data_IF_735239259299
#
_entry.id   IF_735239259299
#
_cell.length_a   1.000
_cell.length_b   1.000
_cell.length_c   1.000
_cell.angle_alpha   90.00
_cell.angle_beta   90.00
_cell.angle_gamma   90.00
#
_symmetry.space_group_name_H-M   'P 1'
#
loop_
_entity.id
_entity.type
_entity.pdbx_description
1 polymer ?
#
# COMPACT_ATOMS: atom_id res chain seq x y z
N UNK A 1 5.04 1.44 4.31
CA UNK A 1 5.46 0.28 4.72
C UNK A 1 4.38 -0.82 4.05
N UNK A 2 3.60 -0.99 3.92
CA UNK A 2 2.44 -1.95 3.39
C UNK A 2 2.51 -1.77 2.23
N UNK A 3 2.44 -0.92 1.17
CA UNK A 3 3.07 -0.91 -0.28
C UNK A 3 4.24 -1.46 -0.65
N UNK A 4 5.15 -1.07 0.19
CA UNK A 4 6.15 -1.99 -0.67
C UNK A 4 6.11 -3.73 -0.81
N UNK A 5 5.57 -4.24 0.39
CA UNK A 5 5.39 -5.88 0.38
C UNK A 5 4.86 -6.18 -0.47
N UNK A 6 3.54 -5.44 -0.78
CA UNK A 6 2.61 -5.95 -1.87
C UNK A 6 3.14 -5.73 -3.34
N UNK A 7 3.66 -4.77 -3.77
CA UNK A 7 4.91 -4.26 -5.17
C UNK A 7 6.13 -5.66 -5.14
N UNK A 8 6.38 -5.79 -4.44
CA UNK A 8 7.20 -7.00 -4.09
C UNK A 8 6.63 -8.11 -4.45
N UNK A 9 5.37 -8.42 -3.51
CA UNK A 9 4.76 -9.52 -3.52
C UNK A 9 4.13 -9.87 -5.13
N UNK A 10 3.49 -8.91 -5.61
CA UNK A 10 3.15 -8.79 -7.05
C UNK A 10 4.28 -9.19 -8.33
N UNK A 11 5.34 -8.62 -7.95
CA UNK A 11 6.16 -8.91 -9.03
C UNK A 11 7.00 -10.10 -8.98
N UNK A 12 7.15 -10.88 -7.41
CA UNK A 12 7.30 -11.71 -7.51
C UNK A 12 6.69 -13.11 -7.99
N UNK A 13 5.24 -13.01 -7.91
CA UNK A 13 4.12 -13.14 -8.32
C UNK A 13 3.68 -13.29 -9.93
N UNK A 14 4.25 -12.40 -10.42
CA UNK A 14 3.84 -11.76 -11.66
C UNK A 14 5.18 -12.28 -12.58
N UNK A 15 6.28 -12.69 -12.41
CA UNK A 15 7.50 -13.53 -13.28
C UNK A 15 7.72 -14.97 -12.70
N UNK A 16 6.25 -15.40 -12.79
CA UNK A 16 6.75 -16.89 -11.77
C UNK A 16 7.63 -17.84 -12.47
N UNK A 17 9.10 -18.53 -11.32
CA UNK A 17 9.26 -19.25 -11.79
C UNK A 17 8.63 -20.63 -11.64
N UNK A 18 8.31 -20.71 -13.11
CA UNK A 18 8.18 -22.28 -13.98
C UNK A 18 9.36 -23.17 -13.53
N UNK A 19 9.55 -24.13 -12.44
CA UNK A 19 10.66 -24.54 -12.12
C UNK A 19 9.64 -26.08 -12.27
N UNK A 20 9.95 -27.00 -13.31
CA UNK A 20 9.81 -28.16 -14.06
C UNK A 20 10.66 -28.52 -13.77
N UNK A 21 9.99 -30.10 -13.01
CA UNK A 21 11.13 -31.28 -12.79
C UNK A 21 10.80 -31.88 -13.69
N UNK A 22 12.08 -33.05 -13.87
CA UNK A 22 12.23 -34.41 -14.93
C UNK A 22 10.57 -35.57 -14.88
N UNK A 23 9.70 -35.17 -14.33
CA UNK A 23 8.57 -35.24 -13.11
C UNK A 23 7.44 -34.58 -14.03
N UNK A 24 7.67 -33.52 -14.51
CA UNK A 24 6.47 -32.67 -14.91
C UNK A 24 6.06 -31.67 -13.17
N UNK A 25 6.48 -31.98 -12.63
CA UNK A 25 5.81 -30.73 -11.50
C UNK A 25 6.22 -29.76 -11.61
N UNK A 26 5.51 -28.69 -11.70
CA UNK A 26 5.52 -27.00 -11.66
C UNK A 26 4.97 -26.67 -10.65
N UNK A 27 5.99 -25.72 -10.14
CA UNK A 27 5.64 -25.05 -8.46
C UNK A 27 5.00 -23.92 -8.64
N UNK A 28 3.78 -23.30 -8.62
CA UNK A 28 3.07 -22.52 -8.65
C UNK A 28 3.62 -21.26 -7.55
N UNK A 29 3.56 -20.10 -7.93
CA UNK A 29 3.98 -18.70 -6.87
C UNK A 29 3.61 -19.05 -5.48
N UNK A 30 2.04 -19.77 -5.28
CA UNK A 30 1.39 -19.95 -4.37
C UNK A 30 2.64 -20.78 -2.88
N UNK A 31 3.22 -22.12 -4.13
CA UNK A 31 4.27 -22.68 -3.19
C UNK A 31 5.79 -22.33 -3.05
N UNK A 32 5.92 -21.36 -3.76
CA UNK A 32 7.06 -19.95 -3.77
C UNK A 32 6.78 -18.99 -1.97
N UNK A 33 5.70 -18.94 -1.91
CA UNK A 33 5.76 -17.85 -1.18
C UNK A 33 6.12 -18.04 0.54
N UNK A 34 6.35 -19.53 0.81
CA UNK A 34 7.08 -19.42 2.27
C UNK A 34 8.59 -19.25 1.90
N UNK A 35 9.56 -19.51 0.59
CA UNK A 35 10.76 -19.07 0.17
C UNK A 35 10.71 -17.40 0.11
N UNK A 36 9.60 -16.66 -0.28
CA UNK A 36 9.71 -15.24 -0.63
C UNK A 36 9.67 -14.69 1.07
N UNK A 37 8.93 -15.12 1.94
CA UNK A 37 8.63 -14.56 3.42
C UNK A 37 9.70 -14.71 3.98
N UNK A 38 10.60 -16.07 4.13
CA UNK A 38 11.84 -16.35 4.08
C UNK A 38 13.33 -15.54 4.15
N UNK A 39 13.31 -15.18 2.69
CA UNK A 39 14.08 -14.41 2.66
C UNK A 39 13.77 -12.69 3.03
N UNK A 40 12.92 -12.43 2.67
CA UNK A 40 12.38 -11.09 3.63
C UNK A 40 12.58 -10.82 4.91
N UNK A 41 12.49 -11.88 5.69
CA UNK A 41 12.89 -12.00 7.25
C UNK A 41 14.50 -11.89 7.27
N UNK A 42 14.93 -12.63 6.43
CA UNK A 42 16.65 -12.98 6.53
C UNK A 42 17.53 -12.06 5.51
N UNK A 43 16.84 -10.99 4.84
CA UNK A 43 17.37 -9.72 3.92
C UNK A 43 17.73 -8.87 4.64
N UNK A 44 18.88 -8.14 4.42
CA UNK A 44 19.30 -6.84 5.03
C UNK A 44 18.35 -5.85 4.61
N UNK A 45 17.55 -5.07 5.50
CA UNK A 45 17.09 -3.61 4.88
C UNK A 45 17.59 -2.83 4.95
N UNK A 46 17.63 -2.04 3.96
CA UNK A 46 18.55 -0.55 3.27
C UNK A 46 17.89 0.51 4.89
N UNK A 47 17.19 0.19 5.02
CA UNK A 47 16.83 1.60 6.12
C UNK A 47 17.22 1.37 7.53
N UNK A 48 17.41 -0.05 7.97
CA UNK A 48 18.01 -0.53 9.34
C UNK A 48 19.05 -0.87 9.22
N UNK A 49 19.63 -1.14 8.21
CA UNK A 49 20.93 -2.14 8.18
C UNK A 49 21.00 -3.68 8.89
N UNK A 50 19.81 -4.05 9.37
CA UNK A 50 19.25 -5.19 10.01
C UNK A 50 18.09 -6.00 9.19
N UNK A 51 18.09 -7.29 9.79
CA UNK A 51 17.00 -8.07 9.15
C UNK A 51 15.80 -8.03 10.26
N UNK A 52 15.05 -8.07 9.34
CA UNK A 52 13.57 -7.96 10.20
C UNK A 52 13.37 -9.40 10.93
N UNK A 53 14.01 -10.54 11.28
CA UNK A 53 14.16 -11.25 11.98
C UNK A 53 14.77 -11.17 13.09
N UNK A 54 16.03 -10.21 12.87
CA UNK A 54 16.55 -9.87 13.97
C UNK A 54 16.25 -8.79 14.37
N UNK A 55 15.49 -7.98 14.21
CA UNK A 55 14.63 -6.57 14.70
C UNK A 55 13.81 -7.36 15.59
N UNK A 56 12.64 -8.34 15.47
CA UNK A 56 11.75 -8.69 16.01
C UNK A 56 12.12 -9.58 16.82
N UNK A 57 13.08 -10.71 16.64
CA UNK A 57 12.85 -11.75 17.47
C UNK A 57 14.75 -11.86 17.97
N UNK A 58 15.61 -10.77 17.61
CA UNK A 58 16.75 -10.49 18.21
C UNK A 58 18.01 -11.77 17.74
N UNK A 59 17.45 -12.77 16.85
CA UNK A 59 17.84 -13.84 16.19
C UNK A 59 17.70 -14.08 14.54
N UNK A 60 18.62 -14.53 13.84
CA UNK A 60 18.15 -15.03 12.69
C UNK A 60 18.03 -16.58 12.50
N UNK A 61 17.56 -17.11 11.92
CA UNK A 61 16.84 -18.47 11.44
C UNK A 61 18.26 -18.94 10.84
N UNK A 62 19.09 -19.94 11.29
CA UNK A 62 19.67 -20.70 11.12
C UNK A 62 19.76 -21.67 9.74
N UNK A 63 19.64 -21.86 8.73
CA UNK A 63 19.35 -21.49 7.15
C UNK A 63 19.68 -23.38 6.93
N UNK A 64 19.12 -24.05 6.22
CA UNK A 64 19.92 -25.49 5.52
C UNK A 64 21.43 -24.85 4.87
N UNK A 65 21.10 -24.02 3.79
CA UNK A 65 22.41 -23.67 3.07
C UNK A 65 23.62 -22.70 3.88
N UNK A 66 23.09 -22.61 5.33
CA UNK A 66 24.36 -22.00 5.95
C UNK A 66 24.98 -22.55 6.62
N UNK A 67 24.83 -23.67 6.58
CA UNK A 67 24.87 -25.21 7.67
C UNK A 67 25.57 -26.11 6.39
N UNK A 68 25.01 -26.24 5.02
CA UNK A 68 25.65 -27.35 4.48
C UNK A 68 27.12 -26.73 3.85
N UNK A 69 27.99 -27.85 4.11
CA UNK A 69 29.70 -27.50 3.54
C UNK A 69 29.34 -27.69 2.48
N UNK A 70 30.07 -26.95 1.43
CA UNK A 70 30.29 -26.89 0.12
C UNK A 70 31.17 -28.33 -0.64
N UNK A 71 31.87 -28.76 0.02
CA UNK A 71 31.92 -30.14 0.15
C UNK A 71 31.31 -31.07 0.16
N UNK A 72 29.98 -31.12 0.67
CA UNK A 72 29.38 -32.65 0.50
C UNK A 72 28.99 -33.36 -0.81
N UNK A 73 29.51 -34.43 -0.49
CA UNK A 73 29.49 -35.44 -2.27
C UNK A 73 27.74 -35.36 -2.30
N UNK A 74 27.22 -35.16 -3.13
CA UNK A 74 25.57 -35.16 -3.92
C UNK A 74 25.21 -36.14 -3.57
N UNK A 75 24.37 -36.92 -2.38
CA UNK A 75 24.31 -38.31 -1.62
C UNK A 75 22.97 -38.99 -3.05
N UNK A 76 22.00 -37.82 -3.05
CA UNK A 76 21.03 -37.98 -3.71
C UNK A 76 20.37 -37.28 -5.44
N UNK A 77 20.15 -37.80 -6.41
CA UNK A 77 19.86 -36.56 -7.15
C UNK A 77 18.58 -35.83 -6.94
N UNK A 78 17.35 -36.73 -6.47
CA UNK A 78 16.34 -35.78 -6.00
C UNK A 78 16.93 -34.81 -4.83
N UNK A 79 17.42 -35.16 -3.71
CA UNK A 79 18.03 -33.84 -2.68
C UNK A 79 19.20 -32.24 -3.89
N UNK A 80 19.74 -32.76 -4.73
CA UNK A 80 20.58 -32.32 -5.44
C UNK A 80 19.37 -31.30 -6.06
N UNK A 81 18.52 -31.84 -7.11
CA UNK A 81 17.69 -31.00 -8.01
C UNK A 81 16.84 -30.45 -6.77
N UNK A 82 16.12 -30.80 -5.58
CA UNK A 82 15.61 -29.60 -4.59
C UNK A 82 16.70 -28.56 -4.28
N UNK A 83 17.33 -29.01 -3.83
CA UNK A 83 18.83 -27.76 -3.23
C UNK A 83 18.54 -26.65 -4.95
N UNK A 84 19.12 -27.22 -5.92
CA UNK A 84 18.74 -26.39 -7.40
C UNK A 84 17.88 -25.07 -7.08
N UNK A 85 16.57 -26.24 -6.90
CA UNK A 85 14.84 -25.52 -6.96
C UNK A 85 15.19 -24.34 -5.83
N UNK A 86 15.47 -24.63 -4.63
CA UNK A 86 15.81 -23.64 -3.54
C UNK A 86 16.61 -22.41 -4.04
N UNK A 87 17.64 -22.94 -4.35
CA UNK A 87 18.40 -21.72 -4.46
C UNK A 87 18.41 -20.48 -5.54
N UNK A 88 17.30 -21.18 -6.94
CA UNK A 88 17.03 -20.79 -7.79
C UNK A 88 16.21 -19.57 -6.92
N UNK A 89 14.54 -20.10 -6.40
CA UNK A 89 13.75 -19.47 -6.01
C UNK A 89 14.27 -18.34 -4.92
N UNK A 90 14.81 -18.85 -4.18
CA UNK A 90 16.40 -17.55 -3.53
C UNK A 90 16.59 -16.51 -3.96
N UNK A 91 17.54 -16.67 -4.76
CA UNK A 91 18.04 -15.92 -5.75
C UNK A 91 16.70 -15.08 -6.45
N UNK A 92 15.89 -15.49 -6.95
CA UNK A 92 14.75 -14.69 -7.73
C UNK A 92 14.70 -14.04 -6.62
N UNK A 93 13.87 -14.38 -5.38
CA UNK A 93 13.48 -13.86 -4.34
C UNK A 93 14.09 -12.38 -4.24
N UNK A 94 15.15 -12.72 -3.85
CA UNK A 94 16.52 -11.83 -3.16
C UNK A 94 16.42 -10.42 -4.72
N UNK A 95 16.61 -10.87 -5.93
CA UNK A 95 16.69 -10.09 -6.93
C UNK A 95 15.22 -9.16 -6.94
N UNK A 96 13.76 -9.66 -7.03
CA UNK A 96 12.91 -8.83 -7.06
C UNK A 96 12.90 -8.16 -5.70
N UNK A 97 13.46 -8.38 -4.37
CA UNK A 97 13.53 -7.73 -3.43
C UNK A 97 14.08 -6.85 -3.70
N UNK A 98 15.97 -6.68 -4.30
CA UNK A 98 16.21 -5.64 -4.54
C UNK A 98 15.81 -4.25 -5.87
N UNK A 99 15.27 -5.26 -6.75
CA UNK A 99 14.29 -4.55 -7.83
C UNK A 99 13.19 -3.53 -7.26
N UNK A 100 12.71 -3.82 -6.20
CA UNK A 100 11.26 -3.02 -5.92
C UNK A 100 11.91 -1.95 -4.76
N UNK A 101 13.08 -2.56 -4.11
CA UNK A 101 13.64 -0.98 -3.16
C UNK A 101 13.90 -0.39 -4.31
N UNK A 102 14.94 -0.50 -4.88
CA UNK A 102 15.42 0.41 -6.09
C UNK A 102 14.42 1.26 -6.97
N UNK A 103 13.27 0.27 -7.26
CA UNK A 103 12.19 1.45 -8.25
C UNK A 103 11.04 2.58 -6.87
N UNK A 104 11.39 1.64 -5.94
CA UNK A 104 10.45 2.83 -4.76
C UNK A 104 11.49 3.94 -4.45
N UNK A 105 13.13 3.80 -4.57
CA UNK A 105 13.84 4.85 -4.41
C UNK A 105 13.75 5.79 -5.10
N UNK A 106 13.81 4.80 -6.42
CA UNK A 106 13.73 6.02 -7.79
C UNK A 106 12.62 6.82 -7.76
N UNK A 107 11.48 6.28 -7.37
CA UNK A 107 10.14 6.94 -7.43
C UNK A 107 9.44 8.56 -6.28
N UNK A 108 10.30 7.71 -5.08
CA UNK A 108 10.52 8.83 -4.15
C UNK A 108 11.42 9.68 -4.18
N UNK A 109 12.76 9.11 -5.35
CA UNK A 109 13.32 10.76 -5.43
C UNK A 109 12.83 11.53 -6.69
N UNK A 110 12.19 10.82 -7.33
CA UNK A 110 11.56 11.97 -8.01
C UNK A 110 10.27 12.88 -8.06
N UNK A 111 9.85 12.20 -6.53
CA UNK A 111 8.76 12.88 -5.90
C UNK A 111 9.29 14.37 -5.65
N UNK A 112 8.95 15.33 -6.13
CA UNK A 112 9.50 17.07 -5.48
C UNK A 112 9.37 17.65 -4.38
N UNK A 113 10.07 17.88 -3.43
CA UNK A 113 10.19 18.38 -2.26
C UNK A 113 9.14 19.39 -2.18
N UNK A 114 8.00 19.16 -1.37
CA UNK A 114 7.32 20.14 -1.00
C UNK A 114 7.63 21.45 -0.95
N UNK A 115 7.12 23.01 -1.08
CA UNK A 115 7.24 23.87 -0.82
C UNK A 115 7.50 24.24 0.71
N UNK A 116 8.15 25.19 1.08
CA UNK A 116 8.20 25.49 2.62
C UNK A 116 7.09 26.08 3.02
N UNK A 117 6.18 25.76 4.07
CA UNK A 117 5.47 26.57 4.51
C UNK A 117 5.70 27.05 5.83
N UNK A 118 4.66 27.99 5.77
CA UNK A 118 4.78 29.34 6.92
C UNK A 118 3.52 29.27 8.01
N UNK A 119 3.75 29.39 8.51
CA UNK A 119 2.38 29.87 9.70
C UNK A 119 1.74 31.12 9.15
N UNK A 120 -0.12 30.80 8.95
CA UNK A 120 -0.64 31.93 8.10
C UNK A 120 -1.00 31.68 6.17
N UNK A 121 0.16 30.84 5.91
CA UNK A 121 0.64 31.04 4.07
C UNK A 121 -1.76 29.48 4.15
N UNK A 122 -2.15 30.41 3.02
CA UNK A 122 -2.88 29.80 2.48
C UNK A 122 -2.47 28.33 1.74
N UNK A 123 -3.36 27.77 1.58
CA UNK A 123 -3.40 26.27 1.02
C UNK A 123 -4.43 25.36 0.63
N UNK A 124 -4.28 24.47 -0.44
CA UNK A 124 -5.73 24.02 -0.57
C UNK A 124 -5.55 22.45 -0.47
N UNK A 125 -6.35 21.44 0.21
CA UNK A 125 -6.41 20.26 0.68
C UNK A 125 -7.04 18.99 -0.65
N UNK A 126 -6.13 18.20 -1.13
CA UNK A 126 -6.66 17.63 -1.60
C UNK A 126 -7.70 16.29 -1.12
N UNK A 127 -8.90 16.45 -2.47
CA UNK A 127 -9.90 15.48 -1.68
C UNK A 127 -9.64 13.88 -2.45
N UNK A 128 -8.56 13.91 -2.62
CA UNK A 128 -8.45 12.14 -3.31
C UNK A 128 -8.98 11.19 -2.33
N UNK A 129 -8.75 11.25 -0.91
CA UNK A 129 -9.19 10.62 0.18
C UNK A 129 -10.22 10.57 0.54
N UNK A 130 -11.13 11.57 0.58
CA UNK A 130 -12.16 11.94 1.11
C UNK A 130 -13.35 11.31 0.03
N UNK A 131 -14.48 10.51 0.90
CA UNK A 131 -15.37 10.05 0.05
C UNK A 131 -16.83 10.85 0.36
N UNK A 132 -16.52 11.77 1.64
CA UNK A 132 -17.80 12.40 2.37
C UNK A 132 -18.45 13.71 1.79
N UNK A 133 -17.50 14.28 0.90
CA UNK A 133 -17.47 15.62 0.53
C UNK A 133 -18.51 15.73 -0.32
N UNK A 134 -19.08 16.42 -0.41
CA UNK A 134 -20.91 16.81 -1.39
C UNK A 134 -20.26 16.80 -2.84
N UNK A 135 -21.64 15.73 -3.52
CA UNK A 135 -21.42 15.57 -5.15
C UNK A 135 -20.36 14.37 -5.42
N UNK A 136 -20.51 14.32 -6.93
CA UNK A 136 -20.24 12.75 -7.35
C UNK A 136 -18.12 13.33 -7.70
N UNK A 137 -17.95 11.71 -7.28
CA UNK A 137 -16.14 11.90 -7.40
C UNK A 137 -15.29 12.50 -8.75
N UNK A 138 -16.27 12.44 -9.98
CA UNK A 138 -15.75 12.71 -10.85
C UNK A 138 -16.12 14.24 -11.37
N UNK A 139 -17.22 15.14 -10.54
CA UNK A 139 -16.89 16.10 -10.83
C UNK A 139 -16.85 17.48 -9.91
N UNK A 140 -15.98 16.82 -8.52
CA UNK A 140 -15.75 17.76 -7.72
C UNK A 140 -14.46 18.20 -7.77
N UNK A 141 -14.21 18.85 -6.83
CA UNK A 141 -13.10 19.78 -7.34
C UNK A 141 -12.12 18.52 -6.41
N UNK A 142 -10.38 18.67 -6.96
CA UNK A 142 -9.47 17.40 -7.13
C UNK A 142 -9.15 18.26 -5.73
N UNK A 143 -9.19 19.68 -5.20
CA UNK A 143 -8.81 20.20 -4.35
C UNK A 143 -9.89 21.19 -3.40
N UNK A 144 -9.72 21.58 -2.43
CA UNK A 144 -10.86 22.03 -1.24
C UNK A 144 -10.04 23.37 -0.49
N UNK A 145 -10.88 24.50 -0.75
CA UNK A 145 -10.16 25.40 -0.25
C UNK A 145 -9.87 26.71 -0.91
N UNK A 146 -9.53 27.86 -0.36
CA UNK A 146 -8.21 28.22 0.60
C UNK A 146 -8.38 28.02 1.90
N UNK A 147 -7.17 27.51 3.00
CA UNK A 147 -7.55 26.97 4.32
C UNK A 147 -6.02 27.66 5.12
N UNK A 148 -6.12 28.12 6.28
CA UNK A 148 -5.07 28.73 6.82
C UNK A 148 -4.21 27.50 7.32
N UNK A 149 -2.82 27.69 7.25
CA UNK A 149 -2.00 27.16 8.07
C UNK A 149 -1.68 27.59 9.72
N UNK A 150 -2.29 26.83 10.37
CA UNK A 150 -2.80 27.42 12.35
C UNK A 150 -0.98 27.01 12.64
N UNK A 151 -0.91 25.63 12.44
CA UNK A 151 0.51 25.32 13.12
C UNK A 151 1.16 24.29 12.35
N UNK A 152 2.51 24.14 12.43
CA UNK A 152 3.44 23.14 11.60
C UNK A 152 3.95 21.82 12.79
N UNK A 153 3.56 20.74 12.23
CA UNK A 153 3.58 19.27 13.06
C UNK A 153 4.84 19.24 12.46
N UNK A 154 6.31 19.18 12.33
CA UNK A 154 7.45 19.15 12.17
C UNK A 154 7.42 19.44 10.49
N UNK A 155 8.31 18.79 9.72
CA UNK A 155 8.52 18.97 8.55
C UNK A 155 7.17 18.22 7.51
N UNK A 156 6.55 17.27 8.21
CA UNK A 156 5.60 16.61 7.02
C UNK A 156 4.14 16.89 7.24
N UNK A 157 4.07 17.41 8.22
CA UNK A 157 2.26 17.93 8.46
C UNK A 157 2.21 18.62 8.76
N UNK A 158 1.06 19.29 8.62
CA UNK A 158 1.01 20.97 8.51
C UNK A 158 -0.76 20.90 9.64
N UNK A 159 -1.28 21.74 10.44
CA UNK A 159 -2.59 21.80 11.07
C UNK A 159 -3.44 23.08 10.36
N UNK A 160 -4.30 23.19 9.67
CA UNK A 160 -5.05 23.80 9.12
C UNK A 160 -6.37 24.70 10.06
N UNK A 161 -6.57 25.32 9.57
CA UNK A 161 -7.88 25.88 10.44
C UNK A 161 -8.77 25.33 9.15
N UNK A 162 -9.39 24.53 9.31
CA UNK A 162 -10.80 23.99 8.14
C UNK A 162 -12.29 24.78 8.51
N UNK A 163 -12.45 24.95 7.31
CA UNK A 163 -14.17 25.73 7.37
C UNK A 163 -14.90 25.02 6.33
N UNK A 164 -15.97 24.93 6.05
CA UNK A 164 -16.98 24.70 5.57
C UNK A 164 -17.13 22.94 5.36
N UNK A 165 -16.93 21.94 4.31
CA UNK A 165 -17.28 20.59 4.36
C UNK A 165 -17.06 19.68 5.29
N UNK A 166 -15.04 20.22 5.59
CA UNK A 166 -14.14 19.64 5.95
C UNK A 166 -14.52 20.07 7.38
N UNK A 167 -14.88 20.95 7.99
CA UNK A 167 -14.84 21.24 9.43
C UNK A 167 -15.07 20.00 10.46
N UNK A 168 -15.53 19.19 10.11
CA UNK A 168 -16.09 17.90 10.79
C UNK A 168 -14.47 16.36 10.92
N UNK A 169 -13.53 17.08 9.95
CA UNK A 169 -12.65 16.35 9.82
C UNK A 169 -11.19 16.56 10.68
N UNK A 170 -10.51 15.78 10.43
CA UNK A 170 -9.38 16.14 11.75
C UNK A 170 -8.27 17.07 10.64
N UNK A 171 -7.98 18.17 11.81
CA UNK A 171 -7.23 19.53 11.40
C UNK A 171 -5.94 18.96 10.77
N UNK A 172 -5.38 18.15 10.83
CA UNK A 172 -3.97 18.00 10.42
C UNK A 172 -3.66 17.20 9.48
N UNK A 173 -3.49 17.80 8.46
CA UNK A 173 -3.00 16.91 6.94
C UNK A 173 -1.67 16.98 6.87
N UNK A 174 -0.82 15.71 6.04
CA UNK A 174 0.34 15.99 5.59
C UNK A 174 0.71 16.26 4.67
N UNK A 175 2.09 16.88 4.23
CA UNK A 175 2.39 18.25 3.72
C UNK A 175 2.09 17.58 2.35
N UNK A 176 2.44 16.25 1.62
CA UNK A 176 2.10 15.82 0.12
C UNK A 176 0.60 16.06 -0.24
N UNK A 177 -0.65 16.12 0.84
CA UNK A 177 -1.87 16.14 0.23
C UNK A 177 -2.18 17.44 0.43
N UNK A 178 -1.13 18.39 0.21
CA UNK A 178 -1.89 20.29 0.55
C UNK A 178 -0.82 20.86 -0.61
N UNK A 179 -1.53 21.82 -1.00
CA UNK A 179 -0.68 22.50 -2.35
C UNK A 179 -0.70 23.92 -1.53
N UNK A 180 0.59 24.59 -2.01
CA UNK A 180 0.40 26.12 -1.81
C UNK A 180 -0.82 26.61 -2.64
N UNK A 181 -1.88 28.06 -1.95
CA UNK A 181 -3.03 28.62 -3.18
C UNK A 181 -1.82 29.46 -3.58
N UNK A 182 -2.25 29.56 -4.59
CA UNK A 182 -1.99 31.25 -5.58
C UNK A 182 -3.42 31.67 -5.95
N UNK A 183 -3.49 32.73 -5.71
CA UNK A 183 -4.67 33.83 -5.83
C UNK A 183 -4.41 34.08 -7.54
N UNK A 184 -5.45 34.15 -7.83
CA UNK A 184 -5.79 34.37 -9.41
C UNK A 184 -5.70 35.86 -9.89
N UNK A 185 -4.71 36.49 -10.42
CA UNK A 185 -4.84 37.68 -10.67
C UNK A 185 -5.93 38.16 -11.49
N UNK A 186 -6.72 38.77 -11.28
CA UNK A 186 -8.01 39.28 -11.63
C UNK A 186 -7.99 40.11 -13.30
N UNK A 187 -6.87 40.87 -12.94
CA UNK A 187 -6.58 41.59 -14.52
C UNK A 187 -5.94 40.53 -15.66
N UNK A 188 -5.24 39.61 -15.27
CA UNK A 188 -4.75 38.70 -16.30
C UNK A 188 -5.77 37.61 -16.81
N UNK A 189 -7.02 37.57 -16.26
CA UNK A 189 -7.97 36.43 -16.03
C UNK A 189 -9.22 37.01 -15.97
N UNK A 190 -10.10 38.03 -16.04
CA UNK A 190 -11.22 38.40 -15.68
C UNK A 190 -12.31 37.70 -16.05
N UNK A 191 -12.14 36.95 -17.12
CA UNK A 191 -13.12 35.65 -17.34
C UNK A 191 -13.26 34.46 -16.11
N UNK A 192 -12.01 34.39 -15.89
CA UNK A 192 -12.45 33.39 -14.83
C UNK A 192 -13.45 33.17 -13.56
N UNK A 193 -14.67 33.66 -13.91
CA UNK A 193 -15.39 33.78 -12.60
C UNK A 193 -15.76 31.89 -12.25
N UNK A 194 -15.45 31.61 -11.14
CA UNK A 194 -16.14 29.80 -10.64
C UNK A 194 -17.77 29.99 -10.84
N UNK A 195 -18.32 29.36 -11.84
CA UNK A 195 -19.84 29.84 -11.57
C UNK A 195 -19.96 28.72 -10.56
N UNK A 196 -21.23 28.94 -9.72
CA UNK A 196 -21.75 28.35 -8.91
C UNK A 196 -22.16 27.31 -9.12
N UNK A 197 -22.17 26.00 -8.54
CA UNK A 197 -22.31 24.68 -9.09
C UNK A 197 -23.60 24.18 -8.46
N UNK A 198 -25.20 25.19 -9.02
CA UNK A 198 -26.51 24.62 -8.76
C UNK A 198 -26.12 22.76 -8.91
N UNK A 199 -26.28 22.32 -7.76
CA UNK A 199 -25.89 20.54 -7.56
C UNK A 199 -27.41 20.41 -7.83
N UNK A 200 -27.64 19.77 -8.91
CA UNK A 200 -29.54 19.40 -9.29
C UNK A 200 -29.75 18.85 -8.25
N UNK A 201 -31.26 18.70 -7.55
CA UNK A 201 -31.46 17.99 -6.60
C UNK A 201 -31.50 16.69 -6.79
N UNK A 202 -30.94 16.12 -5.79
CA UNK A 202 -31.13 14.61 -5.84
C UNK A 202 -32.38 13.79 -6.11
N UNK A 203 -32.50 13.70 -6.82
CA UNK A 203 -33.87 12.77 -7.29
C UNK A 203 -33.37 12.03 -5.90
N UNK A 204 -34.73 12.30 -4.93
CA UNK A 204 -35.27 11.03 -3.93
C UNK A 204 -35.15 9.89 -4.42
N UNK A 205 -34.07 9.09 -4.75
CA UNK A 205 -34.24 8.03 -5.08
C UNK A 205 -34.85 7.13 -3.91
N UNK A 206 -36.31 6.14 -5.11
CA UNK A 206 -36.47 5.63 -4.06
C UNK A 206 -35.40 5.00 -3.17
N UNK A 207 -36.48 4.58 -1.90
CA UNK A 207 -35.99 4.57 -0.87
C UNK A 207 -35.80 2.41 -1.13
N UNK A 208 -34.32 2.57 -1.50
CA UNK A 208 -33.75 0.80 -1.96
C UNK A 208 -33.96 0.47 -0.17
N UNK A 209 -35.18 -0.29 -0.18
CA UNK A 209 -35.29 -0.71 1.39
C UNK A 209 -34.31 -2.36 1.48
N UNK A 210 -32.92 -2.24 2.22
CA UNK A 210 -32.16 -2.89 2.39
C UNK A 210 -33.10 -3.86 3.10
N UNK A 211 -33.05 -5.07 2.37
CA UNK A 211 -34.07 -6.24 2.58
C UNK A 211 -33.13 -7.15 3.72
N UNK A 212 -32.73 -6.54 5.43
CA UNK A 212 -32.13 -7.33 6.06
C UNK A 212 -32.36 -8.52 5.37
N UNK A 213 -31.79 -9.87 5.57
CA UNK A 213 -31.89 -10.99 5.10
C UNK A 213 -30.89 -11.37 6.30
N UNK A 214 -31.70 -11.47 7.32
CA UNK A 214 -31.35 -12.18 8.43
C UNK A 214 -31.16 -13.57 8.39
N UNK A 215 -29.99 -13.90 8.18
CA UNK A 215 -29.32 -15.58 8.19
C UNK A 215 -29.97 -16.08 9.63
N UNK A 216 -31.34 -16.82 9.61
CA UNK A 216 -31.73 -17.70 10.60
C UNK A 216 -30.41 -18.59 10.02
N UNK A 217 -29.71 -19.02 11.14
CA UNK A 217 -28.80 -19.69 11.50
C UNK A 217 -29.28 -19.78 12.73
N UNK A 218 -29.30 -21.48 12.50
CA UNK A 218 -29.29 -22.61 14.04
C UNK A 218 -30.89 -22.73 14.50
N UNK A 219 -31.11 -23.66 14.05
CA UNK A 219 -32.12 -25.25 14.82
C UNK A 219 -32.61 -25.99 13.89
N UNK A 220 -31.78 -26.97 13.87
CA UNK A 220 -32.21 -28.69 13.19
C UNK A 220 -30.88 -29.28 13.04
N UNK A 221 -30.19 -29.57 14.29
CA UNK A 221 -29.30 -30.38 14.78
C UNK A 221 -29.27 -31.22 15.84
N UNK A 222 -30.73 -31.27 16.25
CA UNK A 222 -31.19 -32.56 17.58
C UNK A 222 -31.93 -33.31 17.63
N UNK A 223 -32.40 -34.50 17.57
CA UNK A 223 -33.04 -35.64 17.60
C UNK A 223 -32.24 -36.63 16.28
N UNK A 224 -31.81 -37.64 15.90
CA UNK A 224 -31.75 -38.47 17.17
C UNK A 224 -31.53 -39.82 16.77
N UNK A 225 -30.45 -40.58 17.07
CA UNK A 225 -30.09 -42.07 16.70
C UNK A 225 -31.32 -42.97 18.14
N UNK A 226 -31.78 -43.46 17.30
CA UNK A 226 -32.13 -44.72 18.21
C UNK A 226 -33.28 -45.49 16.83
N UNK A 227 -32.76 -46.71 16.97
CA UNK A 227 -33.30 -47.94 15.99
C UNK A 227 -32.99 -48.31 14.93
#
# INVERSE_FOLDING_TARGET
MIQKLEDMIRKFCAYGLEFKYSDGFTYDWCTLIPALELEYKTSIHSSTVKTPAMLEKGWNPRLPYDTLKKDLVDIHPTASSFKLMLDKARNHANRFMQESFNYEKEIWDKIPKPPDFKIGDLVLVSTLNFNNIKGPKKLRDSFEGPFMIKELHGPNSVQLELTGELMNKHPTFPVILIKPYSSSDKKLFPLRNKPSLKIPPLEEGEEKKIVKVLKEGQETKKKGNTL
#
